data_IF_492400425621
#
_entry.id   IF_492400425621
#
_cell.length_a   1.000
_cell.length_b   1.000
_cell.length_c   1.000
_cell.angle_alpha   90.00
_cell.angle_beta   90.00
_cell.angle_gamma   90.00
#
_symmetry.space_group_name_H-M   'P 1'
#
loop_
_entity.id
_entity.type
_entity.pdbx_description
1 polymer ?
#
# COMPACT_ATOMS: atom_id res chain seq x y z
N UNK A 1 5.94 -1.84 -24.77
CA UNK A 1 7.31 -1.95 -24.07
C UNK A 1 7.32 -1.42 -22.89
N UNK A 2 6.02 -1.37 -22.07
CA UNK A 2 5.89 -1.27 -20.90
C UNK A 2 5.00 -2.27 -19.92
N UNK A 3 4.79 -3.39 -20.27
CA UNK A 3 3.97 -4.29 -19.61
C UNK A 3 5.06 -5.11 -18.40
N UNK A 4 6.15 -5.86 -18.63
CA UNK A 4 7.01 -6.39 -18.04
C UNK A 4 7.40 -5.67 -16.87
N UNK A 5 7.58 -4.41 -16.49
CA UNK A 5 7.99 -3.64 -16.11
C UNK A 5 7.00 -3.84 -14.73
N UNK A 6 5.77 -3.20 -14.86
CA UNK A 6 4.62 -2.71 -14.23
C UNK A 6 4.09 -4.14 -13.37
N UNK A 7 4.26 -5.27 -14.35
CA UNK A 7 4.00 -6.58 -13.55
C UNK A 7 4.54 -7.25 -12.99
N UNK A 8 6.00 -6.73 -13.26
CA UNK A 8 7.55 -7.20 -12.05
C UNK A 8 7.33 -6.51 -11.00
N UNK A 9 6.93 -4.95 -11.36
CA UNK A 9 6.79 -4.28 -9.88
C UNK A 9 5.83 -4.95 -8.77
N UNK A 10 4.58 -5.02 -9.79
CA UNK A 10 3.38 -5.74 -8.76
C UNK A 10 3.80 -7.03 -8.10
N UNK A 11 4.23 -8.01 -8.89
CA UNK A 11 5.07 -8.91 -8.42
C UNK A 11 5.67 -8.85 -7.40
N UNK A 12 7.35 -8.28 -7.37
CA UNK A 12 8.08 -8.13 -6.59
C UNK A 12 7.49 -7.36 -5.00
N UNK A 13 6.10 -6.41 -4.99
CA UNK A 13 5.04 -5.58 -3.94
C UNK A 13 4.61 -6.75 -3.38
N UNK A 14 3.80 -8.02 -4.37
CA UNK A 14 3.13 -9.22 -3.50
C UNK A 14 4.13 -9.81 -2.64
N UNK A 15 5.41 -10.39 -3.10
CA UNK A 15 6.54 -10.98 -2.52
C UNK A 15 6.56 -10.62 -1.50
N UNK A 16 7.03 -8.91 -1.26
CA UNK A 16 7.43 -7.93 -0.30
C UNK A 16 6.24 -7.68 0.79
N UNK A 17 4.92 -8.37 0.70
CA UNK A 17 4.03 -8.63 1.39
C UNK A 17 4.07 -10.11 2.21
N UNK A 18 4.10 -10.90 1.07
CA UNK A 18 3.93 -12.21 1.87
C UNK A 18 5.74 -12.20 2.28
N UNK A 19 6.33 -11.67 2.27
CA UNK A 19 7.90 -12.24 2.87
C UNK A 19 7.76 -11.28 4.46
N UNK A 20 6.96 -10.42 4.25
CA UNK A 20 6.70 -9.78 5.84
C UNK A 20 5.59 -10.10 6.86
N UNK A 21 5.00 -10.50 6.35
CA UNK A 21 3.89 -12.04 6.74
C UNK A 21 4.83 -12.77 7.53
N UNK A 22 5.76 -13.61 6.75
CA UNK A 22 6.78 -14.78 7.24
C UNK A 22 7.68 -14.29 8.07
N UNK A 23 8.26 -13.53 8.43
CA UNK A 23 9.26 -12.67 8.62
C UNK A 23 8.81 -12.18 9.92
N UNK A 24 7.41 -11.84 9.50
CA UNK A 24 6.86 -11.21 11.10
C UNK A 24 6.41 -11.78 12.03
N UNK A 25 6.02 -12.97 11.41
CA UNK A 25 5.53 -14.39 12.49
C UNK A 25 6.82 -15.05 12.79
N UNK A 26 8.04 -15.33 12.18
CA UNK A 26 8.48 -16.43 12.76
C UNK A 26 9.51 -14.96 13.56
N UNK A 27 9.64 -13.73 13.79
CA UNK A 27 10.08 -13.25 14.90
C UNK A 27 9.72 -12.93 15.48
N UNK A 28 8.15 -13.14 15.70
CA UNK A 28 7.03 -12.46 16.58
C UNK A 28 7.14 -10.80 17.12
N UNK A 29 7.44 -10.02 15.71
CA UNK A 29 7.16 -8.92 15.66
C UNK A 29 6.36 -8.23 14.17
N UNK A 30 5.93 -9.42 13.98
CA UNK A 30 4.55 -9.04 13.08
C UNK A 30 3.57 -7.76 12.71
N UNK A 31 3.46 -7.27 14.00
CA UNK A 31 2.78 -5.50 14.21
C UNK A 31 3.72 -4.63 13.48
N UNK A 32 5.08 -4.62 13.72
CA UNK A 32 6.26 -3.76 13.55
C UNK A 32 6.88 -4.00 12.09
N UNK A 33 7.03 -4.91 11.75
CA UNK A 33 7.29 -5.27 10.51
C UNK A 33 5.93 -4.90 9.20
N UNK A 34 4.64 -5.16 10.09
CA UNK A 34 3.56 -4.76 9.14
C UNK A 34 3.19 -2.99 8.60
N UNK A 35 3.92 -2.16 10.26
CA UNK A 35 3.81 -0.81 10.10
C UNK A 35 4.90 -0.47 8.81
N UNK A 36 6.15 -1.13 9.25
CA UNK A 36 7.04 -0.48 8.31
C UNK A 36 6.21 -0.77 6.56
N UNK A 37 5.88 -2.11 6.30
CA UNK A 37 5.55 -1.84 5.38
C UNK A 37 4.18 -0.60 4.73
N UNK A 38 3.28 -0.93 5.45
CA UNK A 38 2.41 0.09 5.36
C UNK A 38 2.98 1.66 5.24
N UNK A 39 3.98 1.87 5.53
CA UNK A 39 4.13 3.23 6.11
C UNK A 39 5.05 3.27 4.60
N UNK A 40 5.86 2.73 3.87
CA UNK A 40 6.34 2.52 2.78
C UNK A 40 5.64 2.51 1.55
N UNK A 41 4.29 1.60 2.07
CA UNK A 41 3.24 1.70 0.77
C UNK A 41 2.50 3.13 0.37
N UNK A 42 2.52 3.26 1.82
CA UNK A 42 1.56 4.76 1.81
C UNK A 42 2.45 6.02 1.32
N UNK A 43 3.70 6.21 1.68
CA UNK A 43 4.76 6.92 1.24
C UNK A 43 4.68 7.01 -0.35
N UNK A 44 4.56 6.14 -0.98
CA UNK A 44 4.91 5.25 -1.95
C UNK A 44 3.63 6.12 -2.91
N UNK A 45 2.71 5.51 -2.43
CA UNK A 45 1.42 6.03 -2.85
C UNK A 45 1.05 7.64 -3.17
N UNK A 46 1.26 8.19 -1.66
CA UNK A 46 1.67 10.05 -1.98
C UNK A 46 2.57 10.55 -2.72
N UNK A 47 3.40 9.76 -3.12
CA UNK A 47 4.91 10.44 -3.87
C UNK A 47 4.39 9.88 -5.41
N UNK A 48 3.50 8.88 -5.57
CA UNK A 48 2.75 8.99 -6.94
C UNK A 48 2.06 9.95 -7.34
N UNK A 49 1.26 10.11 -6.27
CA UNK A 49 -0.30 11.27 -6.56
C UNK A 49 0.37 12.33 -6.92
N UNK A 50 1.35 12.80 -6.11
CA UNK A 50 2.17 14.38 -5.95
C UNK A 50 2.72 14.15 -7.23
N UNK A 51 3.12 13.33 -7.72
CA UNK A 51 3.95 13.33 -9.56
C UNK A 51 2.55 13.52 -10.42
N UNK A 52 1.25 12.32 -10.28
CA UNK A 52 0.72 12.41 -11.47
C UNK A 52 -0.57 13.24 -11.21
N UNK A 53 -0.96 13.84 -10.33
CA UNK A 53 -2.08 14.75 -10.03
C UNK A 53 -2.01 16.48 -10.96
N UNK A 54 -0.69 16.83 -10.76
CA UNK A 54 -0.59 18.23 -11.40
C UNK A 54 -0.64 17.90 -12.86
N UNK A 55 -0.25 16.40 -13.50
CA UNK A 55 -0.16 16.78 -14.76
C UNK A 55 -1.21 16.37 -15.41
N UNK A 56 -2.19 15.99 -14.61
CA UNK A 56 -3.57 15.92 -15.97
C UNK A 56 -4.20 17.33 -15.84
N UNK A 57 -4.30 17.87 -16.86
CA UNK A 57 -4.60 18.99 -17.70
C UNK A 57 -5.92 19.60 -17.24
N UNK A 58 -6.92 18.45 -16.32
CA UNK A 58 -8.03 19.19 -15.47
C UNK A 58 -8.34 18.52 -14.77
N UNK A 59 -7.61 18.23 -13.90
CA UNK A 59 -7.84 17.58 -12.50
C UNK A 59 -9.10 18.43 -11.45
N UNK A 60 -10.03 17.13 -11.57
CA UNK A 60 -11.23 17.56 -10.93
C UNK A 60 -11.22 16.90 -9.68
N UNK A 61 -10.44 17.11 -8.66
CA UNK A 61 -10.55 16.73 -7.31
C UNK A 61 -11.88 15.78 -7.10
N UNK A 62 -11.60 14.14 -6.80
CA UNK A 62 -12.80 13.77 -6.93
C UNK A 62 -13.38 13.70 -5.58
N UNK A 63 -14.50 13.26 -4.71
CA UNK A 63 -15.06 13.17 -3.27
C UNK A 63 -13.95 11.60 -3.01
N UNK A 64 -14.02 10.71 -3.90
CA UNK A 64 -13.52 9.31 -3.83
C UNK A 64 -11.94 9.48 -3.88
N UNK A 65 -11.17 10.43 -4.52
CA UNK A 65 -9.80 10.37 -4.35
C UNK A 65 -9.17 11.01 -3.06
N UNK A 66 -9.98 12.02 -2.74
CA UNK A 66 -9.99 12.95 -1.01
C UNK A 66 -10.43 12.05 -0.34
N UNK A 67 -11.36 10.78 -0.39
CA UNK A 67 -11.49 10.00 0.65
C UNK A 67 -10.47 8.48 0.69
N UNK A 68 -9.70 8.57 -0.20
CA UNK A 68 -8.36 7.26 -0.55
C UNK A 68 -7.29 8.40 0.37
N UNK A 69 -7.19 9.55 0.25
CA UNK A 69 -6.22 10.08 0.80
C UNK A 69 -5.94 10.28 2.03
N UNK A 70 -7.48 10.36 2.63
CA UNK A 70 -7.55 10.73 3.91
C UNK A 70 -7.22 9.24 4.62
N UNK A 71 -7.91 8.18 4.06
CA UNK A 71 -7.50 6.52 4.66
C UNK A 71 -6.31 6.28 4.82
N UNK A 72 -5.32 6.86 3.31
CA UNK A 72 -3.99 6.40 3.89
C UNK A 72 -3.18 7.07 4.54
N UNK A 73 -3.62 8.64 4.73
CA UNK A 73 -3.11 9.23 5.50
C UNK A 73 -3.55 8.52 6.97
N UNK A 74 -4.37 8.24 7.83
CA UNK A 74 -4.85 7.22 8.77
C UNK A 74 -3.88 6.44 8.92
N UNK A 75 -3.82 5.31 8.12
CA UNK A 75 -3.04 4.08 8.10
C UNK A 75 -1.32 4.57 8.21
N UNK A 76 -0.75 5.71 7.84
CA UNK A 76 0.38 6.44 7.74
C UNK A 76 0.96 6.62 9.35
N UNK A 77 -0.30 7.28 9.70
CA UNK A 77 -0.04 7.91 10.97
C UNK A 77 -0.32 6.65 11.94
N UNK A 78 -0.99 5.64 12.02
CA UNK A 78 -0.95 4.48 13.20
C UNK A 78 0.07 3.66 12.65
N UNK A 79 0.92 3.99 11.66
CA UNK A 79 2.00 3.13 11.52
C UNK A 79 3.02 3.57 12.04
N UNK A 80 3.63 5.15 12.01
CA UNK A 80 4.25 5.87 12.63
C UNK A 80 3.92 5.72 14.76
N UNK A 81 3.00 5.64 14.54
CA UNK A 81 2.82 5.32 16.18
C UNK A 81 2.89 3.78 16.49
N UNK A 82 2.77 2.97 15.83
CA UNK A 82 3.59 1.59 16.00
C UNK A 82 5.28 1.22 16.30
N UNK A 83 5.62 2.16 14.94
CA UNK A 83 7.19 2.53 15.22
C UNK A 83 7.69 3.35 16.02
N UNK A 84 7.17 4.28 16.42
CA UNK A 84 7.98 4.74 17.41
C UNK A 84 7.46 4.35 19.11
N UNK A 85 6.69 3.14 19.23
CA UNK A 85 6.84 2.52 20.46
C UNK A 85 5.79 1.59 20.43
N UNK A 86 4.33 2.28 20.16
CA UNK A 86 3.08 1.79 20.61
C UNK A 86 2.57 0.52 20.06
N UNK A 87 3.15 -0.11 19.21
CA UNK A 87 3.05 -1.26 18.42
C UNK A 87 1.75 -2.82 19.60
N UNK A 88 2.44 -2.00 20.58
CA UNK A 88 1.70 -3.14 21.57
C UNK A 88 0.73 -2.97 21.47
N UNK A 89 0.16 -1.47 21.23
CA UNK A 89 -1.34 -1.03 21.77
C UNK A 89 -1.95 -2.16 20.76
N UNK A 90 -3.71 -2.35 21.20
CA UNK A 90 -4.74 -3.06 20.30
C UNK A 90 -4.88 -2.62 19.21
N UNK A 91 -6.00 -1.17 19.50
CA UNK A 91 -6.32 -0.67 18.56
C UNK A 91 -4.96 -0.33 17.40
N UNK A 92 -3.63 0.35 17.77
CA UNK A 92 -2.54 0.60 16.28
C UNK A 92 -2.57 -1.07 15.71
N UNK A 93 -2.47 -2.35 16.70
CA UNK A 93 -2.48 -3.35 15.77
C UNK A 93 -3.66 -3.32 14.58
N UNK A 94 -4.76 -3.37 15.16
CA UNK A 94 -5.97 -3.60 14.29
C UNK A 94 -5.54 -2.57 13.27
N UNK A 95 -5.63 -1.97 13.71
CA UNK A 95 -5.17 -0.48 12.02
C UNK A 95 -4.39 -0.93 10.98
N UNK A 96 -3.22 -1.04 11.54
CA UNK A 96 -1.79 -1.48 11.03
C UNK A 96 -2.13 -2.94 10.14
N UNK A 97 -2.97 -3.66 10.80
CA UNK A 97 -3.37 -4.83 9.70
C UNK A 97 -4.37 -5.05 8.87
N UNK A 98 -5.38 -3.69 9.36
CA UNK A 98 -6.40 -3.31 7.97
C UNK A 98 -5.87 -2.72 7.03
N UNK A 99 -4.84 -1.57 7.41
CA UNK A 99 -4.13 -0.64 6.36
C UNK A 99 -3.27 -1.84 5.39
N UNK A 100 -2.69 -2.64 5.80
CA UNK A 100 -1.76 -3.88 5.20
C UNK A 100 -2.98 -4.68 4.38
N UNK A 101 -3.75 -4.93 5.08
CA UNK A 101 -4.92 -6.18 4.28
C UNK A 101 -5.19 -5.47 3.07
N UNK A 102 -5.94 -4.06 3.17
CA UNK A 102 -6.15 -3.19 2.28
C UNK A 102 -5.00 -3.37 1.14
N UNK A 103 -3.64 -2.37 1.40
CA UNK A 103 -2.52 -2.77 0.41
C UNK A 103 -2.46 -3.97 -0.32
N UNK A 104 -2.40 -5.54 0.46
CA UNK A 104 -2.35 -6.30 -0.22
C UNK A 104 -3.48 -6.70 -1.22
N UNK A 105 -4.99 -6.57 -0.59
CA UNK A 105 -6.16 -6.87 -1.89
C UNK A 105 -5.79 -5.92 -2.87
N UNK A 106 -6.06 -4.84 -2.89
CA UNK A 106 -5.39 -3.81 -3.84
C UNK A 106 -4.44 -4.38 -5.07
N UNK A 107 -3.26 -4.77 -4.18
CA UNK A 107 -1.91 -5.63 -5.04
C UNK A 107 -2.26 -6.76 -5.64
N UNK A 108 -3.39 -7.44 -5.32
CA UNK A 108 -3.55 -8.53 -5.73
C UNK A 108 -4.65 -8.83 -7.12
N UNK A 109 -5.51 -7.14 -6.63
CA UNK A 109 -6.56 -7.17 -7.04
C UNK A 109 -6.52 -6.34 -8.93
N UNK A 110 -5.00 -5.61 -8.70
CA UNK A 110 -4.01 -5.05 -9.56
C UNK A 110 -3.98 -6.09 -10.39
N UNK A 111 -2.75 -6.80 -9.56
CA UNK A 111 -2.33 -8.16 -10.44
C UNK A 111 -3.52 -9.23 -11.16
N UNK A 112 -4.37 -9.63 -10.76
CA UNK A 112 -5.62 -10.59 -11.70
C UNK A 112 -5.96 -9.23 -12.32
N UNK A 113 -6.15 -8.10 -12.37
CA UNK A 113 -6.88 -7.24 -13.55
C UNK A 113 -6.07 -7.31 -14.53
N UNK A 114 -4.87 -6.70 -14.52
CA UNK A 114 -3.45 -7.21 -15.69
C UNK A 114 -3.42 -8.32 -16.01
N UNK A 115 -3.75 -9.38 -15.29
CA UNK A 115 -3.25 -11.03 -15.95
C UNK A 115 -4.83 -11.31 -16.74
N UNK A 116 -6.04 -10.87 -16.23
CA UNK A 116 -7.32 -11.67 -16.71
C UNK A 116 -7.47 -10.35 -18.17
N UNK A 117 -7.54 -9.27 -17.96
CA UNK A 117 -7.59 -7.99 -19.56
C UNK A 117 -6.63 -7.91 -20.31
N UNK A 118 -5.14 -8.56 -20.26
CA UNK A 118 -3.82 -7.86 -20.77
C UNK A 118 -4.09 -6.76 -20.75
N UNK A 119 -3.59 -5.86 -19.84
CA UNK A 119 -4.03 -4.41 -20.30
C UNK A 119 -2.44 -4.12 -20.39
N UNK A 120 -2.04 -3.44 -21.60
CA UNK A 120 -0.54 -2.72 -21.86
C UNK A 120 -0.23 -1.62 -21.16
N UNK A 121 -1.22 -0.84 -20.41
CA UNK A 121 -1.13 0.32 -19.96
C UNK A 121 -1.89 0.68 -18.79
N UNK A 122 -1.09 0.40 -17.46
CA UNK A 122 -2.31 1.32 -16.33
C UNK A 122 -2.05 2.70 -16.68
N UNK A 123 -3.17 3.29 -16.85
CA UNK A 123 -3.21 4.29 -17.67
C UNK A 123 -2.19 5.43 -18.50
#
# INVERSE_FOLDING_TARGET
MNDLHVSTIITIILICHLAAITIGYKKQKTTLIISYLNTVTVIGIFVFWAITSPNIKQHNFEFRELLVICLETCILIFAFYSIIGFHNKAFVKVINFIGFGIHLLATIGMFYYMFAFKFDKLF
#
